data_IF_561841054842
#
_entry.id   IF_561841054842
#
_cell.length_a   1.000
_cell.length_b   1.000
_cell.length_c   1.000
_cell.angle_alpha   90.00
_cell.angle_beta   90.00
_cell.angle_gamma   90.00
#
_symmetry.space_group_name_H-M   'P 1'
#
loop_
_entity.id
_entity.type
_entity.pdbx_description
1 polymer ?
#
# COMPACT_ATOMS: atom_id res chain seq x y z
N UNK A 1 20.49 10.83 5.30
CA UNK A 1 20.04 11.47 6.75
C UNK A 1 18.93 12.32 6.89
N UNK A 2 18.53 13.18 5.97
CA UNK A 2 16.79 13.83 6.29
C UNK A 2 15.65 13.25 6.23
N UNK A 3 15.32 12.26 5.60
CA UNK A 3 14.32 11.22 5.64
C UNK A 3 14.73 10.04 7.38
N UNK A 4 15.74 9.91 7.48
CA UNK A 4 16.30 9.26 8.58
C UNK A 4 15.76 10.14 10.01
N UNK A 5 16.21 11.06 10.04
CA UNK A 5 15.84 11.99 10.97
C UNK A 5 14.22 12.32 11.13
N UNK A 6 13.71 12.47 10.36
CA UNK A 6 11.91 12.87 10.21
C UNK A 6 11.67 11.52 10.44
N UNK A 7 11.84 10.71 10.07
CA UNK A 7 11.10 9.25 10.20
C UNK A 7 11.21 8.96 11.87
N UNK A 8 12.14 9.49 12.75
CA UNK A 8 13.08 9.38 13.94
C UNK A 8 11.92 10.40 14.51
N UNK A 9 11.59 11.41 14.16
CA UNK A 9 10.92 12.74 14.59
C UNK A 9 9.40 11.79 15.02
N UNK A 10 8.87 11.48 13.64
CA UNK A 10 7.27 10.70 13.63
C UNK A 10 7.85 9.65 14.64
N UNK A 11 8.11 9.15 14.54
CA UNK A 11 7.84 8.07 15.42
C UNK A 11 8.16 8.16 16.86
N UNK A 12 8.89 8.83 17.15
CA UNK A 12 8.84 9.55 18.89
C UNK A 12 7.57 10.41 19.16
N UNK A 13 7.49 11.38 17.90
CA UNK A 13 5.81 11.66 18.10
C UNK A 13 4.60 10.78 18.54
N UNK A 14 4.76 9.53 18.24
CA UNK A 14 3.44 8.49 18.70
C UNK A 14 3.57 8.47 20.30
N UNK A 15 4.81 8.01 21.08
CA UNK A 15 4.64 8.05 22.32
C UNK A 15 4.13 9.35 23.03
N UNK A 16 4.79 10.19 22.59
CA UNK A 16 4.44 12.07 23.17
C UNK A 16 3.26 12.36 23.13
N UNK A 17 2.46 12.38 22.12
CA UNK A 17 0.91 12.38 21.42
C UNK A 17 0.00 11.75 22.80
N UNK A 18 0.32 10.51 22.54
CA UNK A 18 -0.93 9.73 23.59
C UNK A 18 -0.13 10.23 25.30
N UNK A 19 1.08 10.70 25.85
CA UNK A 19 1.61 10.74 26.67
C UNK A 19 0.75 12.02 26.85
N UNK A 20 1.38 13.11 26.17
CA UNK A 20 -0.05 14.42 26.30
C UNK A 20 -1.50 14.44 26.37
N UNK A 21 -1.82 13.21 25.56
CA UNK A 21 -3.61 13.44 25.61
C UNK A 21 -3.74 12.62 27.11
N UNK A 22 -2.88 12.06 27.72
CA UNK A 22 -3.12 11.58 29.23
C UNK A 22 -2.95 12.61 29.91
N UNK A 23 -1.97 13.65 29.79
CA UNK A 23 -1.53 14.29 30.89
C UNK A 23 -2.81 15.49 30.74
N UNK A 24 -3.60 16.05 29.55
CA UNK A 24 -4.38 16.66 29.23
C UNK A 24 -5.05 16.56 29.11
N UNK A 25 -6.37 15.63 30.10
CA UNK A 25 -7.43 14.78 29.93
C UNK A 25 -8.77 15.71 29.46
N UNK A 26 -8.95 16.73 29.64
CA UNK A 26 -9.68 17.84 29.34
C UNK A 26 -9.60 18.16 27.78
N UNK A 27 -8.90 17.78 26.94
CA UNK A 27 -8.53 18.19 25.57
C UNK A 27 -7.55 17.12 24.80
N UNK A 28 -7.34 15.65 25.66
CA UNK A 28 -6.68 14.60 25.11
C UNK A 28 -6.99 14.14 23.38
N UNK A 29 -8.75 14.08 23.96
CA UNK A 29 -9.46 13.79 22.52
C UNK A 29 -8.81 14.69 21.25
N UNK A 30 -9.21 15.82 21.24
CA UNK A 30 -8.48 16.64 20.58
C UNK A 30 -7.03 16.95 20.25
N UNK A 31 -5.91 16.51 21.06
CA UNK A 31 -4.59 16.64 20.41
C UNK A 31 -4.74 15.23 19.70
N UNK A 32 -5.43 13.55 20.38
CA UNK A 32 -5.34 12.78 19.48
C UNK A 32 -5.88 12.83 18.23
N UNK A 33 -7.02 13.69 18.05
CA UNK A 33 -7.68 13.63 16.47
C UNK A 33 -7.22 14.41 16.02
N UNK A 34 -6.19 15.61 16.38
CA UNK A 34 -5.34 16.18 15.24
C UNK A 34 -4.35 15.93 14.92
N UNK A 35 -3.48 15.15 15.58
CA UNK A 35 -2.56 14.36 15.16
C UNK A 35 -2.53 13.12 14.35
N UNK A 36 -4.03 12.59 14.62
CA UNK A 36 -4.57 11.52 13.56
C UNK A 36 -4.39 12.11 12.23
N UNK A 37 -5.51 13.01 12.37
CA UNK A 37 -5.82 13.97 11.01
C UNK A 37 -4.59 14.38 9.79
N UNK A 38 -3.52 15.20 11.13
CA UNK A 38 -2.55 15.88 9.97
C UNK A 38 -1.97 14.21 9.53
N UNK A 39 -1.42 13.60 10.18
CA UNK A 39 -0.94 12.24 9.97
C UNK A 39 -1.42 11.84 8.55
N UNK A 40 -2.59 11.44 8.42
CA UNK A 40 -3.27 10.81 7.73
C UNK A 40 -3.68 11.90 6.52
N UNK A 41 -3.65 12.96 6.52
CA UNK A 41 -3.40 14.15 5.76
C UNK A 41 -1.90 14.23 4.78
N UNK A 42 -0.58 13.83 5.71
CA UNK A 42 0.41 13.86 4.62
C UNK A 42 0.48 12.78 4.31
N UNK A 43 0.09 11.50 4.49
CA UNK A 43 0.04 10.26 3.88
C UNK A 43 -0.79 10.60 2.49
N UNK A 44 -2.12 11.26 2.92
CA UNK A 44 -2.46 11.89 1.31
C UNK A 44 -1.86 11.94 0.30
N UNK A 45 -1.54 13.28 0.97
CA UNK A 45 -0.44 13.63 -0.13
C UNK A 45 0.51 13.60 -0.43
N UNK A 46 1.53 12.62 0.09
CA UNK A 46 2.44 11.27 -0.29
C UNK A 46 1.78 10.55 -1.80
N UNK A 47 0.85 9.96 -1.64
CA UNK A 47 -0.20 9.46 -1.82
C UNK A 47 -0.11 9.49 -3.48
N UNK A 48 -0.90 11.13 -3.65
CA UNK A 48 -0.94 11.97 -4.67
C UNK A 48 0.25 12.07 -5.42
N UNK A 49 1.31 12.73 -4.56
CA UNK A 49 2.28 12.85 -5.39
C UNK A 49 3.13 11.72 -6.05
N UNK A 50 2.97 10.61 -5.25
CA UNK A 50 3.45 9.69 -5.89
C UNK A 50 2.46 9.22 -7.68
N UNK A 51 1.25 9.08 -7.03
CA UNK A 51 0.87 9.06 -8.41
C UNK A 51 0.94 10.23 -9.61
N UNK A 52 1.45 11.39 -9.16
CA UNK A 52 1.57 12.34 -10.41
C UNK A 52 3.06 11.92 -10.79
N UNK A 53 4.09 11.62 -9.89
CA UNK A 53 5.47 10.62 -10.92
C UNK A 53 4.93 9.51 -11.72
N UNK A 54 3.55 8.80 -11.17
CA UNK A 54 3.50 7.34 -11.64
C UNK A 54 3.21 7.90 -13.42
N UNK A 55 2.22 8.89 -13.22
CA UNK A 55 2.12 8.97 -14.43
C UNK A 55 2.85 9.78 -15.23
N UNK A 56 3.73 10.55 -15.33
CA UNK A 56 5.14 10.75 -16.14
C UNK A 56 5.56 9.32 -16.52
N UNK A 57 5.37 8.39 -15.98
CA UNK A 57 6.65 7.15 -16.42
C UNK A 57 5.89 6.82 -18.07
N UNK A 58 6.55 6.85 -18.97
CA UNK A 58 5.99 6.36 -20.37
C UNK A 58 6.18 4.93 -20.27
N UNK A 59 5.06 4.03 -20.75
CA UNK A 59 4.75 2.68 -20.57
C UNK A 59 4.59 1.49 -21.43
N UNK A 60 5.17 0.84 -22.29
CA UNK A 60 4.74 -0.14 -23.43
C UNK A 60 3.87 -1.18 -22.27
N UNK A 61 2.63 -1.71 -22.77
CA UNK A 61 1.81 -2.37 -22.80
C UNK A 61 2.58 -4.23 -23.49
N UNK A 62 2.64 -5.04 -22.58
CA UNK A 62 2.95 -6.15 -23.47
C UNK A 62 2.04 -7.17 -22.36
N UNK A 63 2.35 -8.43 -23.38
CA UNK A 63 1.82 -9.96 -23.12
C UNK A 63 2.71 -10.43 -22.14
N UNK A 64 2.37 -11.01 -20.32
CA UNK A 64 3.09 -11.65 -20.06
C UNK A 64 2.37 -12.85 -19.57
N UNK A 65 2.79 -14.20 -19.62
CA UNK A 65 2.90 -15.11 -18.85
C UNK A 65 2.57 -15.40 -17.29
N UNK A 66 1.64 -16.63 -16.64
CA UNK A 66 2.18 -16.80 -15.38
C UNK A 66 2.81 -18.34 -15.43
N UNK A 67 4.37 -18.12 -15.25
CA UNK A 67 5.24 -19.23 -14.97
C UNK A 67 5.22 -19.87 -13.64
N UNK A 68 5.39 -19.19 -12.33
CA UNK A 68 5.30 -19.87 -11.64
C UNK A 68 4.29 -19.03 -10.35
N UNK A 69 3.91 -19.98 -9.07
CA UNK A 69 3.50 -19.03 -8.12
C UNK A 69 4.24 -19.28 -6.98
N UNK A 70 4.85 -18.20 -6.23
CA UNK A 70 5.36 -18.49 -5.06
C UNK A 70 4.26 -18.41 -3.94
N UNK A 71 4.31 -19.35 -2.75
CA UNK A 71 3.59 -19.71 -1.67
C UNK A 71 4.56 -18.95 -0.73
N UNK A 72 3.81 -18.03 0.28
CA UNK A 72 4.64 -17.62 1.41
C UNK A 72 3.60 -17.41 2.41
N UNK A 73 4.37 -18.72 3.23
CA UNK A 73 3.46 -18.92 4.46
C UNK A 73 3.83 -17.95 5.95
N UNK A 74 2.55 -17.46 6.16
CA UNK A 74 2.77 -16.45 7.24
C UNK A 74 2.10 -17.02 8.14
N UNK A 75 2.90 -17.18 9.84
CA UNK A 75 2.46 -17.47 10.99
C UNK A 75 1.90 -16.57 11.51
N UNK A 76 0.55 -16.54 12.41
CA UNK A 76 -0.33 -15.92 13.45
C UNK A 76 1.23 -15.18 14.38
N UNK A 77 1.38 -13.98 14.87
CA UNK A 77 2.18 -13.72 15.95
C UNK A 77 1.62 -14.10 17.33
N UNK A 78 0.18 -14.35 17.45
CA UNK A 78 -0.56 -14.62 18.59
C UNK A 78 0.11 -15.90 18.97
N UNK A 79 0.46 -16.22 20.61
CA UNK A 79 0.63 -17.23 20.85
C UNK A 79 -0.13 -18.12 20.94
N UNK A 80 -1.88 -17.53 21.07
CA UNK A 80 -2.82 -18.80 21.33
C UNK A 80 -3.06 -19.26 19.94
N UNK A 81 -2.71 -18.47 18.84
CA UNK A 81 -2.75 -19.40 17.44
C UNK A 81 -1.78 -19.47 16.61
N UNK A 82 -0.88 -19.98 16.99
CA UNK A 82 0.71 -20.12 16.07
C UNK A 82 0.45 -21.62 15.54
N UNK A 83 -0.75 -22.26 15.60
CA UNK A 83 -0.75 -23.35 14.68
C UNK A 83 -2.19 -22.60 13.67
N UNK A 84 -2.49 -21.62 13.27
CA UNK A 84 -3.17 -21.22 12.00
C UNK A 84 -2.21 -20.61 11.12
N UNK A 85 -1.77 -21.62 10.11
CA UNK A 85 -1.05 -21.08 8.88
C UNK A 85 -1.90 -20.30 7.86
N UNK A 86 -1.45 -19.07 7.56
CA UNK A 86 -2.19 -18.30 6.45
C UNK A 86 -1.24 -18.60 5.25
N UNK A 87 -1.92 -18.78 3.95
CA UNK A 87 -1.03 -19.58 2.87
C UNK A 87 -1.38 -18.41 1.95
N UNK A 88 -0.49 -17.63 1.59
CA UNK A 88 -0.22 -16.85 0.72
C UNK A 88 0.09 -17.16 -0.90
N UNK A 89 -0.48 -16.85 -1.93
CA UNK A 89 0.07 -17.17 -3.09
C UNK A 89 0.61 -15.96 -3.91
N UNK A 90 1.36 -15.58 -4.30
CA UNK A 90 1.75 -14.84 -5.40
C UNK A 90 2.05 -15.03 -6.77
N UNK A 91 1.15 -15.09 -7.87
CA UNK A 91 1.67 -15.34 -9.18
C UNK A 91 3.09 -14.93 -9.56
N UNK A 92 3.45 -15.25 -10.23
CA UNK A 92 5.06 -14.79 -11.06
C UNK A 92 5.07 -14.92 -12.51
N UNK A 93 5.29 -13.81 -13.03
CA UNK A 93 4.62 -13.51 -14.42
C UNK A 93 5.84 -13.32 -15.09
N UNK A 94 6.30 -14.05 -16.36
CA UNK A 94 7.32 -13.61 -17.09
C UNK A 94 6.76 -13.04 -18.06
N UNK A 95 7.65 -11.92 -18.54
CA UNK A 95 7.43 -11.16 -19.87
C UNK A 95 8.48 -10.81 -20.76
N UNK A 96 8.36 -10.64 -21.86
CA UNK A 96 9.50 -10.15 -22.66
C UNK A 96 9.03 -8.77 -23.37
N UNK A 97 10.49 -7.87 -22.80
CA UNK A 97 9.98 -6.41 -23.75
C UNK A 97 11.86 -6.15 -24.30
N UNK A 98 11.86 -5.55 -25.19
CA UNK A 98 13.11 -5.72 -26.47
C UNK A 98 13.82 -6.41 -26.60
N UNK A 99 13.69 -7.67 -26.60
CA UNK A 99 14.67 -8.33 -26.73
C UNK A 99 14.96 -9.83 -25.61
N UNK A 100 14.18 -8.79 -24.32
CA UNK A 100 15.16 -9.40 -23.01
C UNK A 100 13.61 -10.22 -22.01
N UNK A 101 14.26 -10.95 -21.80
CA UNK A 101 13.15 -11.54 -21.04
C UNK A 101 13.02 -11.38 -19.23
N UNK A 102 12.27 -10.86 -18.63
CA UNK A 102 12.12 -10.46 -16.72
C UNK A 102 10.72 -11.38 -16.56
N UNK A 103 10.91 -11.54 -14.67
CA UNK A 103 10.28 -11.97 -13.96
C UNK A 103 9.59 -11.18 -12.98
N UNK A 104 8.56 -11.11 -12.98
CA UNK A 104 7.95 -10.30 -11.85
C UNK A 104 6.57 -11.01 -11.25
N UNK A 105 7.02 -11.35 -9.69
CA UNK A 105 6.00 -11.46 -8.66
C UNK A 105 4.73 -10.34 -9.04
N UNK A 106 3.39 -10.82 -8.80
CA UNK A 106 2.55 -9.57 -8.90
C UNK A 106 2.33 -8.85 -7.55
N UNK A 107 1.43 -7.82 -7.74
CA UNK A 107 1.38 -6.89 -6.79
C UNK A 107 0.41 -7.89 -5.67
N UNK A 108 -0.83 -8.02 -6.11
CA UNK A 108 -1.77 -8.72 -5.40
C UNK A 108 -1.21 -10.12 -4.82
N UNK A 109 -1.12 -10.38 -3.39
CA UNK A 109 -0.88 -11.57 -2.90
C UNK A 109 -2.24 -12.08 -2.30
N UNK A 110 -2.92 -13.40 -3.01
CA UNK A 110 -3.69 -13.39 -2.81
C UNK A 110 -4.16 -15.03 -1.41
N UNK A 111 -4.88 -15.06 -0.34
CA UNK A 111 -5.15 -16.20 0.64
C UNK A 111 -5.48 -17.26 -0.73
N UNK A 112 -5.56 -18.40 -0.03
CA UNK A 112 -5.49 -19.57 -0.34
C UNK A 112 -7.44 -19.49 -0.60
N UNK A 113 -8.32 -19.49 0.16
CA UNK A 113 -9.77 -19.42 -0.66
C UNK A 113 -9.70 -18.68 -1.59
N UNK A 114 -9.24 -17.62 -1.79
CA UNK A 114 -9.31 -16.58 -2.53
C UNK A 114 -8.68 -16.56 -4.08
N UNK A 115 -7.54 -17.41 -3.94
CA UNK A 115 -6.88 -18.26 -4.92
C UNK A 115 -7.70 -19.06 -5.74
N UNK A 116 -7.88 -20.04 -5.22
CA UNK A 116 -8.93 -21.02 -5.50
C UNK A 116 -9.78 -20.56 -6.41
N UNK A 117 -10.46 -19.61 -5.87
CA UNK A 117 -11.85 -19.34 -6.47
C UNK A 117 -11.91 -17.68 -7.76
N UNK A 118 -10.61 -17.44 -7.78
CA UNK A 118 -10.59 -16.04 -8.37
C UNK A 118 -8.99 -15.87 -8.88
N UNK A 119 -7.86 -16.63 -8.42
CA UNK A 119 -6.88 -16.71 -8.81
C UNK A 119 -6.08 -17.27 -10.10
N UNK A 120 -5.31 -16.14 -11.08
CA UNK A 120 -4.73 -16.44 -11.72
C UNK A 120 -4.39 -17.78 -12.09
N UNK A 121 -4.39 -18.75 -13.00
CA UNK A 121 -3.54 -20.25 -13.27
C UNK A 121 -1.90 -19.76 -14.16
N UNK A 122 -1.14 -21.27 -13.62
CA UNK A 122 -0.06 -20.96 -14.24
C UNK A 122 -0.43 -21.19 -15.99
N UNK A 123 0.34 -20.32 -17.10
CA UNK A 123 -0.03 -20.30 -18.55
C UNK A 123 -0.96 -19.31 -18.94
N UNK A 124 -2.05 -18.44 -17.61
CA UNK A 124 -2.39 -17.50 -18.13
C UNK A 124 -1.92 -16.76 -18.66
N UNK A 125 -2.31 -15.64 -19.55
CA UNK A 125 -1.74 -14.52 -20.30
C UNK A 125 -2.63 -13.18 -19.17
N UNK A 126 -1.48 -12.16 -18.98
CA UNK A 126 -1.97 -10.97 -18.23
C UNK A 126 -0.81 -9.96 -19.06
N UNK A 127 -2.53 -8.91 -18.97
CA UNK A 127 -1.80 -7.45 -19.38
C UNK A 127 -0.63 -6.68 -18.59
N UNK A 128 0.61 -6.65 -18.90
CA UNK A 128 1.64 -5.53 -18.23
C UNK A 128 2.06 -4.30 -18.39
N UNK A 129 1.76 -3.33 -17.92
CA UNK A 129 2.15 -2.26 -18.38
C UNK A 129 4.23 -1.91 -18.09
N UNK A 130 4.94 -1.82 -18.72
CA UNK A 130 6.67 -1.81 -18.42
C UNK A 130 6.54 -0.75 -18.99
N UNK A 131 7.39 0.09 -17.23
CA UNK A 131 8.18 1.47 -17.85
C UNK A 131 9.42 1.00 -18.52
N UNK A 132 9.19 2.29 -19.44
CA UNK A 132 10.39 2.14 -20.09
C UNK A 132 11.51 2.29 -20.26
N UNK A 133 11.53 3.28 -18.91
CA UNK A 133 13.05 3.43 -18.15
C UNK A 133 13.45 2.19 -17.32
N UNK A 134 12.65 1.29 -16.99
CA UNK A 134 12.50 0.42 -15.61
C UNK A 134 11.70 -0.35 -16.13
N UNK A 135 12.43 -1.24 -16.88
CA UNK A 135 11.38 -2.18 -17.50
C UNK A 135 11.02 -3.57 -16.17
N UNK A 136 11.91 -4.34 -15.60
CA UNK A 136 12.04 -4.33 -14.55
C UNK A 136 10.54 -4.03 -13.42
N UNK A 137 10.60 -3.17 -13.40
CA UNK A 137 9.20 -2.51 -12.65
C UNK A 137 7.68 -2.82 -13.51
N UNK A 138 7.65 -3.60 -14.47
CA UNK A 138 6.61 -3.76 -14.94
C UNK A 138 5.12 -4.14 -13.73
N UNK A 139 4.09 -3.51 -14.15
CA UNK A 139 2.67 -3.63 -13.16
C UNK A 139 1.72 -4.55 -14.08
N UNK A 140 0.81 -5.17 -13.53
CA UNK A 140 -0.51 -5.39 -14.04
C UNK A 140 -0.86 -4.57 -14.57
N UNK A 141 -1.80 -4.25 -15.82
CA UNK A 141 -2.45 -3.41 -16.63
C UNK A 141 -4.33 -3.46 -16.17
N UNK A 142 -4.31 -3.30 -14.67
CA UNK A 142 -5.40 -3.11 -13.93
C UNK A 142 -5.69 -2.05 -13.39
N UNK A 143 -6.88 -1.27 -13.72
CA UNK A 143 -6.97 -0.02 -13.11
C UNK A 143 -6.84 0.10 -11.72
N UNK A 144 -7.45 -1.05 -10.38
CA UNK A 144 -6.94 -0.74 -8.95
C UNK A 144 -5.27 -0.97 -8.80
N UNK A 145 -4.27 -1.42 -9.66
CA UNK A 145 -3.02 -1.85 -9.79
C UNK A 145 -2.19 -0.23 -10.07
N UNK A 146 -2.88 0.85 -11.50
CA UNK A 146 -2.44 2.07 -11.48
C UNK A 146 -3.15 2.72 -10.82
N UNK A 147 -3.82 2.87 -9.85
CA UNK A 147 -4.66 4.01 -9.13
C UNK A 147 -4.64 3.51 -7.58
N UNK A 148 -3.55 2.82 -7.45
CA UNK A 148 -3.73 2.48 -5.55
C UNK A 148 -3.37 3.33 -5.04
N UNK A 149 -2.55 4.32 -5.48
CA UNK A 149 -1.64 4.99 -5.05
C UNK A 149 -2.69 6.45 -5.15
N UNK A 150 -3.28 6.89 -5.96
CA UNK A 150 -4.21 7.89 -5.79
C UNK A 150 -5.40 7.50 -5.00
N UNK A 151 -5.77 6.21 -4.82
CA UNK A 151 -7.02 6.03 -3.62
C UNK A 151 -6.42 5.89 -2.70
N UNK A 152 -5.30 5.09 -2.12
CA UNK A 152 -4.69 5.60 -1.02
C UNK A 152 -4.79 7.16 -0.66
N UNK A 153 -4.38 8.12 -1.81
CA UNK A 153 -4.21 9.56 -1.13
C UNK A 153 -5.64 9.78 -1.00
N UNK A 154 -6.55 9.84 -1.92
CA UNK A 154 -8.19 10.37 -1.56
C UNK A 154 -8.65 9.89 -0.25
N UNK A 155 -8.66 8.69 0.20
CA UNK A 155 -9.26 7.81 1.61
C UNK A 155 -8.85 8.63 2.30
N UNK A 156 -7.11 8.81 2.53
CA UNK A 156 -6.62 9.16 3.47
C UNK A 156 -6.95 10.87 3.66
N UNK A 157 -6.75 11.91 3.00
CA UNK A 157 -7.47 13.17 3.24
C UNK A 157 -9.19 12.89 3.26
N UNK A 158 -9.92 12.30 2.62
CA UNK A 158 -11.39 12.21 3.04
C UNK A 158 -11.36 11.84 4.63
N UNK A 159 -10.42 10.73 5.01
CA UNK A 159 -10.97 10.55 6.74
C UNK A 159 -9.78 12.11 7.48
N UNK A 160 -8.90 12.34 7.01
CA UNK A 160 -7.90 13.31 7.83
C UNK A 160 -9.45 14.76 7.76
N UNK A 161 -10.13 15.07 7.03
CA UNK A 161 -10.59 15.77 6.97
C UNK A 161 -12.30 15.88 7.69
N UNK A 162 -12.62 14.73 7.71
CA UNK A 162 -13.56 14.14 8.75
C UNK A 162 -13.31 14.15 10.20
N UNK A 163 -12.02 13.68 10.46
CA UNK A 163 -11.73 14.09 11.60
C UNK A 163 -11.30 15.15 12.14
N UNK A 164 -10.73 16.08 11.13
CA UNK A 164 -10.77 17.74 11.57
C UNK A 164 -11.95 18.64 11.91
N UNK A 165 -13.14 18.00 10.56
CA UNK A 165 -14.49 18.56 11.34
C UNK A 165 -15.13 18.02 12.45
N UNK A 166 -14.73 16.61 13.32
CA UNK A 166 -15.14 16.11 14.64
C UNK A 166 -14.80 17.53 15.35
N UNK A 167 -13.31 17.29 15.22
CA UNK A 167 -12.72 18.27 16.12
C UNK A 167 -13.53 19.26 15.70
N UNK A 168 -13.41 20.17 15.16
CA UNK A 168 -14.37 21.72 15.10
C UNK A 168 -15.29 21.93 15.89
N UNK A 169 -16.57 20.49 15.40
CA UNK A 169 -17.84 20.30 15.36
C UNK A 169 -18.16 19.66 16.87
N UNK A 170 -17.26 19.63 17.73
CA UNK A 170 -17.06 18.84 19.15
C UNK A 170 -16.87 19.84 20.36
N UNK A 171 -15.77 20.60 19.55
CA UNK A 171 -14.86 21.89 20.43
C UNK A 171 -16.03 23.19 20.41
N UNK A 172 -16.91 23.21 20.03
CA UNK A 172 -18.11 23.69 20.47
C UNK A 172 -19.22 23.38 21.34
#
# INVERSE_FOLDING_TARGET
MKRLMLFFVFILSIPSVIIAAFVFEDIGGHILFSWFSFTLGLIGIGGILRFKEDQFLTYDIVEGTIISLDENTRYSPDHEHFRYQQIFINPVVEYFWKGKRYTRGTLINYDEQAYTRFGPQIGDKISLCVPINCPEEAIENKFLSRYIHLIIGLISIAISIALALAVLLFSY
#
